data_IF_940319920312
#
_entry.id   IF_940319920312
#
_cell.length_a   1.000
_cell.length_b   1.000
_cell.length_c   1.000
_cell.angle_alpha   90.00
_cell.angle_beta   90.00
_cell.angle_gamma   90.00
#
_symmetry.space_group_name_H-M   'P 1'
#
loop_
_entity.id
_entity.type
_entity.pdbx_description
1 polymer ?
#
# COMPACT_ATOMS: atom_id res chain seq x y z
N UNK A 1 -11.13 -1.41 -8.03
CA UNK A 1 -10.90 -2.54 -9.29
C UNK A 1 -12.61 -2.50 -9.80
N UNK A 2 -12.90 -3.04 -10.94
CA UNK A 2 -13.93 -3.04 -11.36
C UNK A 2 -14.10 -5.07 -11.85
N UNK A 3 -15.56 -5.22 -12.00
CA UNK A 3 -15.64 -6.78 -12.18
C UNK A 3 -16.70 -6.78 -13.08
N UNK A 4 -16.70 -7.32 -14.22
CA UNK A 4 -17.84 -8.00 -15.50
C UNK A 4 -17.53 -9.28 -15.62
N UNK A 5 -19.51 -9.57 -15.41
CA UNK A 5 -19.87 -11.16 -16.22
C UNK A 5 -19.68 -10.61 -17.77
N UNK A 6 -18.99 -11.94 -18.76
CA UNK A 6 -19.06 -11.79 -19.88
C UNK A 6 -20.24 -12.71 -20.44
N UNK A 7 -21.17 -11.82 -21.57
CA UNK A 7 -22.22 -12.60 -22.13
C UNK A 7 -21.46 -13.22 -23.34
N UNK A 8 -22.17 -14.40 -23.66
CA UNK A 8 -22.02 -15.02 -24.83
C UNK A 8 -21.69 -14.50 -26.45
N UNK A 9 -22.37 -12.78 -26.10
CA UNK A 9 -22.11 -11.89 -27.62
C UNK A 9 -20.58 -10.93 -27.58
N UNK A 10 -20.36 -11.48 -26.15
CA UNK A 10 -18.96 -10.83 -25.60
C UNK A 10 -19.19 -9.67 -24.88
N UNK A 11 -20.39 -8.95 -24.42
CA UNK A 11 -20.70 -7.97 -24.42
C UNK A 11 -20.49 -7.79 -22.35
N UNK A 12 -20.10 -6.96 -21.79
CA UNK A 12 -19.55 -7.06 -20.59
C UNK A 12 -20.28 -6.50 -19.29
N UNK A 13 -20.52 -7.22 -18.50
CA UNK A 13 -22.09 -6.70 -17.76
C UNK A 13 -21.31 -6.43 -16.49
N UNK A 14 -21.44 -5.31 -15.79
CA UNK A 14 -20.90 -4.36 -14.30
C UNK A 14 -21.15 -5.20 -13.20
N UNK A 15 -20.56 -5.79 -12.48
CA UNK A 15 -21.13 -6.64 -11.33
C UNK A 15 -20.43 -6.27 -10.34
N UNK A 16 -21.24 -6.57 -9.19
CA UNK A 16 -20.71 -5.91 -7.29
C UNK A 16 -20.07 -7.27 -6.60
N UNK A 17 -20.11 -8.22 -7.30
CA UNK A 17 -19.39 -9.60 -6.64
C UNK A 17 -19.30 -11.29 -7.82
N UNK A 18 -18.78 -12.19 -7.66
CA UNK A 18 -18.39 -12.99 -8.80
C UNK A 18 -19.21 -13.93 -7.82
N UNK A 19 -20.13 -15.15 -8.64
CA UNK A 19 -20.51 -16.22 -7.97
C UNK A 19 -19.53 -17.61 -8.13
N UNK A 20 -18.32 -17.19 -8.74
CA UNK A 20 -17.75 -18.47 -9.47
C UNK A 20 -18.50 -19.52 -10.37
N UNK A 21 -19.77 -19.34 -11.07
CA UNK A 21 -20.24 -20.03 -11.52
C UNK A 21 -19.43 -20.88 -12.52
N UNK A 22 -19.79 -22.00 -13.10
CA UNK A 22 -19.10 -23.03 -14.04
C UNK A 22 -19.18 -22.60 -15.22
N UNK A 23 -20.61 -22.16 -15.61
CA UNK A 23 -20.71 -21.78 -16.93
C UNK A 23 -20.66 -20.33 -17.20
N UNK A 24 -19.79 -19.50 -16.59
CA UNK A 24 -19.66 -18.17 -16.45
C UNK A 24 -17.85 -17.36 -17.25
N UNK A 25 -18.04 -16.49 -17.63
CA UNK A 25 -16.36 -15.92 -17.48
C UNK A 25 -16.32 -14.57 -16.74
N UNK A 26 -15.30 -14.25 -16.09
CA UNK A 26 -15.05 -12.72 -15.13
C UNK A 26 -14.25 -12.15 -15.83
N UNK A 27 -14.31 -10.90 -16.03
CA UNK A 27 -13.43 -10.34 -16.26
C UNK A 27 -12.87 -9.29 -15.20
N UNK A 28 -12.04 -9.23 -14.77
CA UNK A 28 -11.42 -8.20 -13.40
C UNK A 28 -10.70 -7.38 -13.51
N UNK A 29 -10.89 -5.86 -13.38
CA UNK A 29 -9.29 -5.06 -13.57
C UNK A 29 -9.49 -4.84 -12.32
N UNK A 30 -8.25 -5.22 -11.63
CA UNK A 30 -7.42 -4.80 -10.55
C UNK A 30 -6.33 -4.08 -10.92
N UNK A 31 -6.39 -2.53 -11.49
CA UNK A 31 -4.90 -1.43 -11.54
C UNK A 31 -4.22 -2.31 -12.17
N UNK A 32 -2.94 -3.16 -11.62
CA UNK A 32 -2.02 -3.44 -12.41
C UNK A 32 -2.07 -4.63 -13.18
N UNK A 33 -3.01 -5.46 -12.99
CA UNK A 33 -3.83 -6.62 -13.02
C UNK A 33 -5.06 -6.60 -13.68
N UNK A 34 -5.54 -7.17 -14.91
CA UNK A 34 -6.72 -7.70 -15.63
C UNK A 34 -6.53 -9.54 -15.39
N UNK A 35 -7.53 -9.54 -14.26
CA UNK A 35 -8.23 -11.25 -14.55
C UNK A 35 -9.07 -11.82 -15.50
N UNK A 36 -8.33 -12.73 -15.87
CA UNK A 36 -9.88 -13.46 -16.96
C UNK A 36 -10.08 -14.78 -15.96
N UNK A 37 -11.41 -14.97 -15.31
CA UNK A 37 -11.61 -15.93 -14.50
C UNK A 37 -12.22 -17.11 -15.45
N UNK A 38 -12.50 -18.38 -15.45
CA UNK A 38 -12.97 -19.24 -16.41
C UNK A 38 -13.76 -20.20 -15.79
N UNK A 39 -14.92 -20.53 -15.92
CA UNK A 39 -15.44 -21.53 -14.93
C UNK A 39 -15.72 -23.19 -16.28
N UNK A 40 -15.13 -23.75 -15.40
CA UNK A 40 -15.11 -25.16 -16.58
C UNK A 40 -16.08 -25.87 -17.46
N UNK A 41 -17.42 -25.44 -17.45
CA UNK A 41 -18.58 -25.47 -18.52
C UNK A 41 -18.43 -24.39 -18.99
N UNK A 42 -17.59 -22.70 -19.32
CA UNK A 42 -18.04 -21.82 -19.77
C UNK A 42 -17.80 -22.24 -21.51
N UNK A 43 -18.58 -21.22 -22.62
CA UNK A 43 -18.33 -21.08 -23.92
C UNK A 43 -16.65 -20.83 -24.29
N UNK A 44 -16.26 -21.46 -25.02
CA UNK A 44 -14.86 -21.14 -25.88
C UNK A 44 -15.05 -19.79 -26.46
N UNK A 45 -16.58 -19.61 -27.00
CA UNK A 45 -16.62 -18.36 -27.09
C UNK A 45 -16.19 -17.32 -25.93
N UNK A 46 -17.19 -17.39 -25.03
CA UNK A 46 -16.86 -16.29 -24.16
C UNK A 46 -15.62 -16.35 -23.58
N UNK A 47 -14.95 -17.09 -23.64
CA UNK A 47 -13.27 -16.53 -23.79
C UNK A 47 -12.55 -16.27 -24.61
N UNK A 48 -12.77 -16.20 -25.74
CA UNK A 48 -12.03 -15.73 -26.59
C UNK A 48 -12.59 -14.40 -26.49
N UNK A 49 -14.03 -13.75 -26.46
CA UNK A 49 -14.32 -12.43 -25.94
C UNK A 49 -13.76 -11.84 -25.27
N UNK A 50 -13.94 -12.58 -23.55
CA UNK A 50 -12.84 -12.06 -22.83
C UNK A 50 -11.41 -11.68 -22.82
N UNK A 51 -10.68 -12.50 -23.58
CA UNK A 51 -9.59 -12.06 -23.78
C UNK A 51 -9.31 -10.96 -24.93
N UNK A 52 -10.20 -10.76 -26.24
CA UNK A 52 -10.29 -9.66 -26.79
C UNK A 52 -10.60 -8.13 -25.75
N UNK A 53 -11.67 -8.29 -24.92
CA UNK A 53 -11.80 -6.93 -24.20
C UNK A 53 -11.26 -7.10 -23.20
N UNK A 54 -10.50 -7.93 -22.75
CA UNK A 54 -8.93 -7.45 -22.12
C UNK A 54 -8.12 -6.30 -22.14
N UNK A 55 -7.50 -7.08 -23.51
CA UNK A 55 -7.02 -6.57 -24.45
C UNK A 55 -7.58 -4.92 -25.01
N UNK A 56 -8.58 -5.00 -25.08
CA UNK A 56 -8.96 -3.57 -25.69
C UNK A 56 -9.03 -2.59 -24.55
N UNK A 57 -9.52 -2.88 -23.53
CA UNK A 57 -9.16 -2.17 -22.44
C UNK A 57 -8.21 -1.79 -21.87
N UNK A 58 -6.80 -2.50 -22.17
CA UNK A 58 -5.63 -2.41 -21.40
C UNK A 58 -5.24 -1.40 -22.55
N UNK A 59 -5.23 -1.47 -23.65
CA UNK A 59 -4.47 -0.77 -24.93
C UNK A 59 -5.56 0.52 -24.63
N UNK A 60 -6.62 0.92 -23.70
CA UNK A 60 -7.30 1.99 -23.54
C UNK A 60 -6.63 3.08 -22.40
N UNK A 61 -5.64 2.20 -21.35
CA UNK A 61 -5.50 2.85 -20.68
C UNK A 61 -3.92 4.07 -20.79
N UNK A 62 -4.58 5.11 -20.05
CA UNK A 62 -3.61 6.11 -20.35
C UNK A 62 -1.97 6.23 -19.09
N UNK A 63 -2.33 5.82 -18.72
CA UNK A 63 -0.78 4.56 -17.63
C UNK A 63 -0.39 3.38 -18.66
N UNK A 64 0.86 2.93 -17.43
CA UNK A 64 0.89 1.68 -18.25
C UNK A 64 0.13 0.53 -18.55
N UNK A 65 0.22 -0.09 -19.06
CA UNK A 65 -0.58 -1.81 -19.58
C UNK A 65 -0.35 -2.48 -18.62
N UNK A 66 -1.81 -3.36 -17.72
CA UNK A 66 -1.39 -3.58 -16.54
C UNK A 66 -0.86 -5.60 -17.30
N UNK A 67 -0.67 -5.93 -16.50
CA UNK A 67 -0.66 -7.58 -17.21
C UNK A 67 -1.78 -8.28 -17.22
N UNK A 68 -2.19 -9.06 -18.15
CA UNK A 68 -2.90 -10.03 -18.06
C UNK A 68 -3.15 -11.42 -17.85
N UNK A 69 -3.70 -12.11 -17.25
CA UNK A 69 -3.40 -13.70 -16.62
C UNK A 69 -4.96 -14.04 -16.67
N UNK A 70 -4.71 -14.87 -16.41
CA UNK A 70 -6.13 -16.29 -17.34
C UNK A 70 -6.50 -17.06 -15.75
N UNK A 71 -7.16 -17.26 -15.34
CA UNK A 71 -7.53 -18.34 -13.91
C UNK A 71 -8.72 -19.09 -14.19
N UNK A 72 -8.52 -20.64 -14.15
CA UNK A 72 -9.38 -21.52 -14.76
C UNK A 72 -10.15 -22.03 -13.50
N UNK A 73 -10.83 -22.44 -12.85
CA UNK A 73 -12.08 -23.02 -12.28
C UNK A 73 -11.08 -24.54 -11.78
N UNK A 74 -10.80 -24.28 -10.32
CA UNK A 74 -10.44 -25.61 -9.68
C UNK A 74 -8.31 -25.48 -9.68
N UNK A 75 -7.94 -24.22 -10.48
CA UNK A 75 -7.16 -24.31 -10.79
C UNK A 75 -6.00 -23.25 -10.47
N UNK A 76 -6.92 -22.17 -9.50
CA UNK A 76 -6.53 -20.79 -9.39
C UNK A 76 -5.50 -20.70 -8.35
N UNK A 77 -4.27 -19.90 -8.57
CA UNK A 77 -3.49 -19.53 -8.09
C UNK A 77 -2.48 -18.39 -8.02
N UNK A 78 -1.86 -18.45 -6.86
CA UNK A 78 -1.01 -16.94 -6.12
C UNK A 78 -2.02 -16.05 -5.72
N UNK A 79 -1.88 -14.50 -6.48
CA UNK A 79 -2.39 -13.48 -5.66
C UNK A 79 -3.79 -13.40 -6.09
N UNK A 80 -4.51 -14.07 -6.91
CA UNK A 80 -5.87 -14.43 -7.56
C UNK A 80 -6.38 -15.35 -6.37
N UNK A 81 -6.04 -16.42 -5.72
CA UNK A 81 -6.81 -17.20 -4.79
C UNK A 81 -6.73 -16.09 -3.28
N UNK A 82 -5.57 -14.84 -3.05
CA UNK A 82 -6.14 -14.03 -2.41
C UNK A 82 -7.04 -13.76 -2.28
N UNK A 83 -7.28 -13.26 -3.17
CA UNK A 83 -8.81 -11.81 -3.69
C UNK A 83 -9.78 -13.01 -3.74
N UNK A 84 -10.07 -13.94 -4.00
CA UNK A 84 -11.26 -15.01 -4.21
C UNK A 84 -12.43 -14.42 -3.31
N UNK A 85 -11.91 -14.50 -2.03
CA UNK A 85 -12.99 -14.60 -1.17
C UNK A 85 -14.01 -13.33 -0.78
N UNK A 86 -12.70 -12.07 -1.00
CA UNK A 86 -12.86 -10.83 -1.65
C UNK A 86 -14.44 -10.74 -2.56
N UNK A 87 -14.11 -11.61 -3.72
CA UNK A 87 -14.84 -11.44 -4.80
C UNK A 87 -15.77 -11.72 -5.04
N UNK A 88 -16.65 -13.15 -3.72
CA UNK A 88 -17.69 -13.46 -3.22
C UNK A 88 -18.48 -12.57 -2.81
N UNK A 89 -17.57 -12.16 -1.68
CA UNK A 89 -18.70 -11.06 -1.25
C UNK A 89 -18.71 -9.93 -1.52
N UNK A 90 -18.07 -9.64 -2.64
CA UNK A 90 -18.48 -8.02 -2.94
C UNK A 90 -17.67 -6.64 -2.01
N UNK A 91 -16.63 -7.07 -1.36
CA UNK A 91 -16.32 -6.34 -0.34
C UNK A 91 -15.10 -6.05 -0.44
N UNK A 92 -14.52 -5.64 -2.34
CA UNK A 92 -13.63 -4.59 -2.38
C UNK A 92 -14.26 -3.43 -2.47
N UNK A 93 -13.61 -2.50 -1.57
CA UNK A 93 -13.77 -1.18 -1.32
C UNK A 93 -13.78 -0.67 -2.34
N UNK A 94 -14.65 0.00 -3.01
CA UNK A 94 -14.23 1.85 -4.38
C UNK A 94 -13.34 2.37 -2.63
N UNK A 95 -11.93 1.59 -2.85
CA UNK A 95 -10.95 2.67 -2.40
C UNK A 95 -11.00 3.73 -3.29
N UNK A 96 -11.97 4.20 -3.43
CA UNK A 96 -11.45 6.11 -2.72
C UNK A 96 -10.05 5.92 -1.99
N UNK A 97 -9.05 5.91 -2.84
CA UNK A 97 -7.41 5.94 -1.62
C UNK A 97 -7.77 7.03 -1.05
N UNK A 98 -8.44 6.69 -0.06
CA UNK A 98 -8.20 7.08 1.54
C UNK A 98 -7.22 7.43 1.73
N UNK A 99 -6.50 8.83 1.80
CA UNK A 99 -4.83 8.87 2.53
C UNK A 99 -5.08 7.53 3.77
N UNK A 100 -3.67 6.86 3.85
CA UNK A 100 -3.66 6.00 4.69
C UNK A 100 -3.91 6.81 6.51
N UNK A 101 -4.34 6.00 6.62
CA UNK A 101 -4.58 7.08 8.49
C UNK A 101 -3.23 7.32 9.11
N UNK A 102 -3.11 8.19 9.56
CA UNK A 102 -2.09 8.62 10.36
C UNK A 102 -1.96 7.48 11.24
N UNK A 103 -0.45 7.35 11.81
CA UNK A 103 0.30 6.83 13.28
C UNK A 103 -0.46 7.32 14.50
N UNK A 104 -1.47 6.83 15.23
CA UNK A 104 -1.68 7.25 16.20
C UNK A 104 -0.33 7.55 17.20
N UNK A 105 -0.64 8.23 18.06
CA UNK A 105 0.66 8.41 18.73
C UNK A 105 0.18 8.49 20.21
N UNK A 106 0.38 7.23 21.08
CA UNK A 106 -0.09 7.22 22.41
C UNK A 106 0.00 7.86 23.82
N UNK A 107 0.12 9.21 22.89
CA UNK A 107 0.75 10.21 24.34
C UNK A 107 0.16 10.43 25.42
N UNK A 108 -1.12 10.12 25.39
CA UNK A 108 -1.79 10.63 26.79
C UNK A 108 -1.58 9.51 27.88
N UNK A 109 -1.70 8.19 27.35
CA UNK A 109 -1.11 6.85 27.79
C UNK A 109 0.13 7.11 28.22
N UNK A 110 1.48 7.38 27.65
CA UNK A 110 2.74 8.12 28.16
C UNK A 110 2.45 9.43 29.36
N UNK A 111 1.84 10.27 28.82
CA UNK A 111 1.50 11.05 30.44
C UNK A 111 0.81 10.32 31.47
N UNK A 112 -0.35 9.30 31.22
CA UNK A 112 -0.81 9.35 32.16
C UNK A 112 0.16 7.98 33.05
N UNK A 113 0.96 7.71 32.86
CA UNK A 113 2.14 6.57 33.25
C UNK A 113 3.38 7.42 33.74
N UNK A 114 3.57 8.82 33.07
CA UNK A 114 4.29 9.19 34.12
C UNK A 114 3.86 10.54 35.31
N UNK A 115 2.78 10.54 35.36
CA UNK A 115 2.05 11.10 36.26
C UNK A 115 1.84 10.48 37.53
N UNK A 116 1.31 8.64 37.11
CA UNK A 116 1.66 7.74 37.87
C UNK A 116 3.01 7.46 38.62
N UNK A 117 4.25 8.17 38.07
CA UNK A 117 5.33 8.06 38.77
C UNK A 117 5.87 6.50 37.93
N UNK A 118 5.63 5.91 36.68
CA UNK A 118 6.42 4.90 36.08
C UNK A 118 6.96 5.42 35.19
N UNK A 119 8.51 5.20 35.45
CA UNK A 119 9.02 5.62 34.06
C UNK A 119 9.40 4.87 32.61
N UNK A 120 9.44 6.12 32.05
CA UNK A 120 9.09 5.80 30.47
C UNK A 120 9.99 4.98 30.11
N UNK A 121 9.95 3.73 29.32
CA UNK A 121 10.60 2.67 28.73
C UNK A 121 10.68 3.52 27.05
N UNK A 122 11.63 2.80 26.24
CA UNK A 122 12.32 3.37 24.99
C UNK A 122 11.64 3.80 24.28
N UNK A 123 10.22 3.24 24.78
CA UNK A 123 8.68 3.45 23.33
C UNK A 123 8.10 5.16 24.26
N UNK A 124 8.11 5.18 25.25
CA UNK A 124 7.79 6.56 26.04
C UNK A 124 8.59 7.14 25.69
N UNK A 125 10.03 7.22 25.84
CA UNK A 125 10.86 8.20 25.35
C UNK A 125 10.86 8.54 23.99
N UNK A 126 10.39 7.44 22.81
CA UNK A 126 9.96 7.85 21.60
C UNK A 126 8.46 8.81 21.32
N UNK A 127 7.85 8.27 21.96
CA UNK A 127 6.28 8.75 21.89
C UNK A 127 6.47 10.59 22.35
N UNK A 128 6.89 10.44 23.31
CA UNK A 128 7.30 12.20 24.19
C UNK A 128 7.89 12.78 23.11
N UNK A 129 8.85 12.38 22.45
CA UNK A 129 9.54 13.29 21.95
C UNK A 129 9.01 12.81 20.54
N UNK A 130 8.29 12.43 19.65
CA UNK A 130 7.31 12.18 18.85
C UNK A 130 6.69 13.31 18.94
N UNK A 131 5.56 13.57 20.00
CA UNK A 131 4.54 14.50 20.04
C UNK A 131 5.18 16.01 19.99
N UNK A 132 6.55 16.25 20.70
CA UNK A 132 7.42 17.15 20.61
C UNK A 132 7.42 17.68 19.25
N UNK A 133 8.30 16.72 18.21
CA UNK A 133 8.25 16.90 17.28
C UNK A 133 7.46 17.11 15.48
N UNK A 134 6.04 17.06 16.55
CA UNK A 134 4.55 17.10 16.10
C UNK A 134 4.62 18.57 16.15
N UNK A 135 4.29 18.99 17.21
CA UNK A 135 3.86 20.37 17.48
C UNK A 135 4.87 21.40 17.18
N UNK A 136 5.98 21.21 16.80
CA UNK A 136 7.05 21.75 15.92
C UNK A 136 6.57 22.09 14.32
N UNK A 137 5.72 21.80 14.06
CA UNK A 137 5.26 22.02 12.84
C UNK A 137 5.89 21.80 11.48
N UNK A 138 6.74 21.15 11.59
CA UNK A 138 7.52 21.02 10.44
C UNK A 138 7.46 20.56 8.93
N UNK A 139 7.26 20.72 7.54
CA UNK A 139 6.69 20.39 6.45
C UNK A 139 7.29 18.72 6.33
N UNK A 140 6.70 18.18 5.18
CA UNK A 140 7.05 17.28 5.12
C UNK A 140 8.51 17.19 4.35
N UNK A 141 8.75 17.91 3.12
CA UNK A 141 9.79 18.04 2.91
C UNK A 141 10.76 18.34 3.94
N UNK A 142 10.68 18.93 4.87
CA UNK A 142 11.59 19.58 6.06
C UNK A 142 12.21 17.76 6.31
N UNK A 143 10.83 16.94 7.14
CA UNK A 143 11.23 15.84 7.82
C UNK A 143 12.04 14.60 7.11
N UNK A 144 11.43 14.82 5.90
CA UNK A 144 12.19 13.98 5.15
C UNK A 144 13.74 13.76 4.71
N UNK A 145 13.94 14.87 4.71
CA UNK A 145 15.41 15.57 4.61
C UNK A 145 16.12 14.91 5.90
N UNK A 146 15.44 15.59 7.22
CA UNK A 146 16.18 15.37 8.31
C UNK A 146 15.89 13.38 8.67
N UNK A 147 15.24 12.74 8.56
CA UNK A 147 15.02 11.49 8.11
C UNK A 147 16.04 10.80 6.90
N UNK A 148 16.03 11.21 5.82
CA UNK A 148 17.67 11.44 4.82
C UNK A 148 18.84 11.12 5.74
N UNK A 149 18.79 12.08 6.36
CA UNK A 149 20.01 12.53 6.62
C UNK A 149 20.43 11.59 8.18
N UNK A 150 19.67 11.11 9.05
CA UNK A 150 19.75 9.94 9.83
C UNK A 150 20.20 8.72 9.51
N UNK A 151 19.33 8.13 8.64
CA UNK A 151 19.21 7.14 7.78
C UNK A 151 20.64 6.69 7.51
N UNK A 152 21.26 8.13 6.39
CA UNK A 152 22.54 7.97 5.82
C UNK A 152 23.50 7.84 6.94
N UNK A 153 23.41 8.16 8.45
CA UNK A 153 24.70 8.84 9.31
C UNK A 153 24.78 7.47 10.28
N UNK A 154 23.17 6.67 10.28
CA UNK A 154 23.44 5.20 10.66
C UNK A 154 24.22 4.44 9.63
N UNK A 155 23.92 4.46 8.36
CA UNK A 155 24.94 3.74 7.25
C UNK A 155 26.25 3.87 7.03
N UNK A 156 26.74 5.16 7.31
CA UNK A 156 28.26 5.94 7.21
C UNK A 156 28.97 5.75 8.43
N UNK A 157 28.35 6.02 9.91
CA UNK A 157 28.72 5.72 11.10
C UNK A 157 29.59 7.23 10.76
N UNK A 158 30.78 8.00 11.00
CA UNK A 158 31.44 8.87 10.95
C UNK A 158 32.06 9.16 9.73
N UNK A 159 31.37 8.70 8.27
CA UNK A 159 31.48 9.06 7.12
C UNK A 159 31.04 10.16 6.96
N UNK A 160 31.86 11.31 5.94
CA UNK A 160 31.67 12.22 5.64
C UNK A 160 30.05 12.15 4.62
N UNK A 161 28.54 12.96 4.96
CA UNK A 161 27.48 12.63 4.53
C UNK A 161 27.80 14.44 3.53
N UNK A 162 27.06 14.07 2.36
CA UNK A 162 27.08 15.09 1.15
C UNK A 162 25.74 15.26 0.94
N UNK A 163 25.60 16.81 0.70
CA UNK A 163 24.30 16.92 0.36
C UNK A 163 23.44 16.62 -0.83
N UNK A 164 24.07 16.09 -2.41
CA UNK A 164 23.40 15.32 -3.04
C UNK A 164 22.77 13.95 -2.94
N UNK A 165 23.58 13.19 -1.27
CA UNK A 165 23.13 11.93 -1.14
C UNK A 165 21.55 11.91 0.07
N UNK A 166 21.61 13.32 0.78
CA UNK A 166 20.45 14.07 1.30
C UNK A 166 19.68 14.00 0.71
N UNK A 167 19.73 14.85 -0.74
CA UNK A 167 18.53 15.02 -1.58
C UNK A 167 18.13 14.20 -2.25
N UNK A 168 18.78 12.73 -2.80
CA UNK A 168 18.50 11.78 -3.22
C UNK A 168 17.55 11.10 -2.71
N UNK A 169 18.46 10.49 -1.48
CA UNK A 169 17.16 9.71 -0.26
C UNK A 169 16.06 10.45 0.54
N UNK A 170 16.46 11.98 0.41
CA UNK A 170 14.43 12.68 0.74
C UNK A 170 14.22 12.41 -0.45
N UNK A 171 14.20 12.47 -1.66
CA UNK A 171 13.21 11.97 -2.91
C UNK A 171 12.87 11.05 -2.98
N UNK A 172 13.61 10.00 -2.49
CA UNK A 172 12.72 8.84 -2.27
C UNK A 172 11.73 8.55 -0.96
N UNK A 173 12.30 9.24 0.28
CA UNK A 173 11.05 9.31 1.40
C UNK A 173 10.11 10.19 0.75
N UNK A 174 10.30 11.14 -0.13
CA UNK A 174 8.75 12.01 -0.33
C UNK A 174 7.78 11.31 -1.10
N UNK A 175 8.87 9.99 -2.31
CA UNK A 175 7.72 9.23 -2.80
C UNK A 175 6.98 7.81 -2.15
N UNK A 176 7.71 7.83 -0.40
CA UNK A 176 7.03 6.77 -0.11
C UNK A 176 5.66 6.78 0.59
N UNK A 177 5.10 5.54 1.18
CA UNK A 177 4.07 5.83 1.45
C UNK A 177 3.53 6.05 2.83
N UNK A 178 4.86 6.55 3.40
CA UNK A 178 4.69 7.35 4.68
C UNK A 178 3.73 8.48 4.82
N UNK A 179 3.20 8.34 6.41
CA UNK A 179 2.46 9.40 6.70
C UNK A 179 3.14 10.01 7.35
N UNK A 180 2.42 11.57 8.20
CA UNK A 180 3.16 12.78 8.57
C UNK A 180 3.68 11.98 9.94
N UNK A 181 2.90 11.45 10.68
CA UNK A 181 3.01 11.01 12.16
C UNK A 181 3.66 9.70 12.31
N UNK A 182 4.11 8.79 11.24
CA UNK A 182 5.00 8.23 10.91
C UNK A 182 6.49 8.45 10.43
N UNK A 183 7.02 9.93 9.98
CA UNK A 183 7.93 10.27 9.39
C UNK A 183 8.28 10.99 10.97
N UNK A 184 7.83 11.88 11.86
CA UNK A 184 8.25 12.12 13.19
C UNK A 184 8.22 10.87 14.17
N UNK A 185 7.33 10.07 13.70
CA UNK A 185 7.93 8.69 14.73
C UNK A 185 9.46 7.64 14.57
N UNK A 186 9.66 7.77 13.19
CA UNK A 186 10.75 7.15 12.46
C UNK A 186 12.19 8.04 12.94
N UNK A 187 11.63 9.06 12.24
CA UNK A 187 13.06 10.40 13.04
C UNK A 187 13.19 10.21 14.38
N UNK A 188 12.12 9.96 15.38
CA UNK A 188 12.46 10.43 17.08
C UNK A 188 13.09 8.67 17.22
N UNK A 189 13.01 8.13 16.72
CA UNK A 189 13.34 6.49 17.35
C UNK A 189 14.80 6.40 16.57
N UNK A 190 14.77 6.35 15.29
CA UNK A 190 16.27 6.52 14.77
C UNK A 190 17.22 7.79 15.73
N UNK A 191 16.65 8.55 15.69
CA UNK A 191 17.67 9.45 16.94
C UNK A 191 18.12 9.19 18.18
N UNK A 192 17.28 8.62 18.62
CA UNK A 192 17.06 8.25 20.49
C UNK A 192 18.28 6.77 19.73
N UNK A 193 18.02 6.27 18.81
CA UNK A 193 18.75 4.97 19.08
C UNK A 193 20.47 4.95 18.74
N UNK A 194 20.74 6.41 17.73
CA UNK A 194 21.89 7.20 17.50
C UNK A 194 22.41 7.70 18.23
N UNK A 195 21.93 7.78 19.51
CA UNK A 195 22.43 8.43 20.52
C UNK A 195 23.04 7.39 21.40
N UNK A 196 21.72 6.44 22.11
CA UNK A 196 22.37 5.41 22.55
C UNK A 196 23.11 4.69 21.90
N UNK A 197 23.89 4.48 20.65
CA UNK A 197 24.42 3.68 19.89
C UNK A 197 26.01 4.34 20.42
N UNK A 198 26.11 5.66 20.28
CA UNK A 198 27.35 6.70 20.24
C UNK A 198 27.78 6.96 21.96
N UNK A 199 26.69 7.23 23.37
CA UNK A 199 27.17 6.32 24.72
C UNK A 199 27.56 5.23 25.01
#
# INVERSE_FOLDING_TARGET
MQLYSVAENGALRKIKKIDFNATKVYLIDDIKTFYIWIGNKASNKKVEYSNKRANDLNKKREKKQAKIVTEYQGKEFGAFLAIMELLKKGEFQETKEGRRPELKINYKDTLDLLEAGIEPDFEGEVTLACHDLIEEGHSYETLSKKLAKIQIQMLKGKGKITAKEINLKSSEILKSSSTYEELCWLITELSALLEKKNL
#
